data_IF_949045099508
#
_entry.id   IF_949045099508
#
_cell.length_a   1.000
_cell.length_b   1.000
_cell.length_c   1.000
_cell.angle_alpha   90.00
_cell.angle_beta   90.00
_cell.angle_gamma   90.00
#
_symmetry.space_group_name_H-M   'P 1'
#
loop_
_entity.id
_entity.type
_entity.pdbx_description
1 polymer ?
#
# COMPACT_ATOMS: atom_id res chain seq x y z
N UNK A 1 -9.53 2.63 19.03
CA UNK A 1 -8.44 3.17 19.34
C UNK A 1 -8.51 3.63 17.53
N UNK A 2 -8.58 3.18 16.74
CA UNK A 2 -8.47 3.30 14.92
C UNK A 2 -8.84 4.68 14.56
N UNK A 3 -10.62 4.44 14.68
CA UNK A 3 -11.00 5.82 14.33
C UNK A 3 -10.63 6.72 14.82
N UNK A 4 -10.43 6.93 16.20
CA UNK A 4 -10.38 7.89 16.73
C UNK A 4 -8.73 8.83 16.71
N UNK A 5 -7.64 7.72 15.93
CA UNK A 5 -6.43 8.18 15.55
C UNK A 5 -6.99 8.51 14.17
N UNK A 6 -7.51 7.72 13.04
CA UNK A 6 -7.81 7.81 11.67
C UNK A 6 -8.68 9.36 10.98
N UNK A 7 -9.48 9.54 11.95
CA UNK A 7 -10.40 10.67 11.74
C UNK A 7 -9.53 12.07 11.86
N UNK A 8 -8.88 12.24 13.14
CA UNK A 8 -8.23 13.79 13.16
C UNK A 8 -7.17 13.89 11.87
N UNK A 9 -6.53 12.74 11.41
CA UNK A 9 -5.53 12.79 10.94
C UNK A 9 -6.13 13.08 8.95
N UNK A 10 -7.21 12.27 8.83
CA UNK A 10 -7.71 12.68 7.59
C UNK A 10 -8.57 14.12 7.60
N UNK A 11 -9.26 15.06 8.96
CA UNK A 11 -9.58 16.01 8.60
C UNK A 11 -8.48 17.12 8.40
N UNK A 12 -7.11 17.23 8.83
CA UNK A 12 -5.82 17.36 8.21
C UNK A 12 -5.82 17.43 7.19
N UNK A 13 -5.22 16.24 6.24
CA UNK A 13 -4.93 15.82 5.36
C UNK A 13 -6.41 16.76 4.09
N UNK A 14 -7.91 16.77 4.51
CA UNK A 14 -8.76 18.22 4.24
C UNK A 14 -8.28 19.08 4.26
N UNK A 15 -7.90 19.73 5.34
CA UNK A 15 -7.64 21.31 5.83
C UNK A 15 -6.58 21.78 4.68
N UNK A 16 -5.71 20.97 4.19
CA UNK A 16 -4.36 20.79 3.47
C UNK A 16 -5.24 20.55 1.71
N UNK A 17 -6.04 20.00 1.47
CA UNK A 17 -6.25 19.72 0.10
C UNK A 17 -5.88 18.45 -0.53
N UNK A 18 -6.17 17.91 0.29
CA UNK A 18 -5.05 16.30 -0.03
C UNK A 18 -6.29 15.88 -1.00
N UNK A 19 -5.81 15.19 -1.70
CA UNK A 19 -6.92 14.33 -2.97
C UNK A 19 -6.99 13.27 -2.75
N UNK A 20 -5.81 12.34 -1.72
CA UNK A 20 -5.33 11.05 -2.02
C UNK A 20 -5.01 10.56 -0.68
N UNK A 21 -5.85 10.20 0.23
CA UNK A 21 -4.90 9.51 1.71
C UNK A 21 -5.33 8.02 1.49
N UNK A 22 -4.20 7.31 2.14
CA UNK A 22 -3.95 6.02 2.53
C UNK A 22 -3.62 5.45 4.12
N UNK A 23 -4.23 4.48 4.05
CA UNK A 23 -4.32 3.54 5.88
C UNK A 23 -3.93 1.71 5.15
N UNK A 24 -3.59 1.22 6.13
CA UNK A 24 -3.22 -0.16 6.03
C UNK A 24 -5.09 -0.91 6.37
N UNK A 25 -4.91 -2.01 5.73
CA UNK A 25 -6.08 -2.89 6.40
C UNK A 25 -6.51 -2.80 7.64
N UNK A 26 -6.96 -3.00 8.60
CA UNK A 26 -7.01 -2.77 10.09
C UNK A 26 -7.02 -4.43 10.50
N UNK A 27 -6.09 -4.69 10.90
CA UNK A 27 -5.88 -5.72 11.85
C UNK A 27 -4.78 -5.53 13.34
N UNK A 28 -4.99 -6.75 13.94
CA UNK A 28 -4.02 -6.69 15.27
C UNK A 28 -2.52 -6.72 14.79
N UNK A 29 -2.01 -5.82 14.84
CA UNK A 29 -0.70 -5.54 14.61
C UNK A 29 0.02 -6.73 15.16
N UNK A 30 1.21 -7.78 14.79
CA UNK A 30 2.08 -8.60 14.89
C UNK A 30 1.01 -9.42 15.98
N UNK A 31 -0.42 -9.45 16.38
CA UNK A 31 -0.87 -10.17 17.76
C UNK A 31 -1.36 -11.46 17.13
N UNK A 32 -2.18 -11.64 15.92
CA UNK A 32 -2.68 -12.99 15.30
C UNK A 32 -1.43 -13.90 15.57
N UNK A 33 -1.96 -15.66 16.24
CA UNK A 33 -1.35 -16.48 15.83
C UNK A 33 -1.51 -17.05 14.66
N UNK A 34 -2.48 -16.75 13.92
CA UNK A 34 -2.88 -17.40 12.59
C UNK A 34 -3.77 -16.50 12.15
N UNK A 35 -3.83 -16.53 10.14
CA UNK A 35 -4.89 -16.19 9.92
C UNK A 35 -5.67 -16.55 9.94
N UNK A 36 -6.96 -15.62 9.75
CA UNK A 36 -8.36 -15.98 9.99
C UNK A 36 -8.88 -16.37 8.69
N UNK A 37 -9.41 -17.50 8.56
CA UNK A 37 -9.98 -18.27 7.32
C UNK A 37 -11.82 -18.25 7.40
N UNK A 38 -12.26 -18.82 6.55
CA UNK A 38 -13.86 -19.00 6.50
C UNK A 38 -14.56 -17.67 6.52
N UNK A 39 -15.34 -18.04 7.33
CA UNK A 39 -16.39 -17.09 8.45
C UNK A 39 -15.73 -15.70 9.27
N UNK A 40 -14.66 -16.57 9.73
CA UNK A 40 -13.84 -15.67 10.68
C UNK A 40 -13.18 -14.60 9.74
N UNK A 41 -12.47 -14.57 8.34
CA UNK A 41 -12.04 -13.63 7.41
C UNK A 41 -13.49 -12.59 6.77
N UNK A 42 -14.61 -13.69 7.01
CA UNK A 42 -15.37 -12.83 6.66
C UNK A 42 -16.08 -11.48 7.32
N UNK A 43 -16.06 -11.59 8.99
CA UNK A 43 -16.09 -11.18 9.84
C UNK A 43 -14.95 -10.10 10.14
N UNK A 44 -13.59 -10.16 9.77
CA UNK A 44 -12.46 -9.12 9.44
C UNK A 44 -13.09 -8.66 8.42
N UNK A 45 -13.14 -8.58 7.51
CA UNK A 45 -13.32 -7.78 6.07
C UNK A 45 -14.81 -7.08 6.85
N UNK A 46 -16.23 -7.64 7.18
CA UNK A 46 -16.85 -6.35 7.52
C UNK A 46 -16.18 -5.17 8.73
N UNK A 47 -15.52 -6.14 10.21
CA UNK A 47 -15.05 -4.90 10.80
C UNK A 47 -14.29 -3.77 9.93
N UNK A 48 -13.15 -4.51 8.97
CA UNK A 48 -12.68 -3.44 8.36
C UNK A 48 -13.62 -2.64 7.47
N UNK A 49 -14.67 -2.95 7.17
CA UNK A 49 -15.61 -1.83 6.28
C UNK A 49 -15.98 -1.01 7.09
N UNK A 50 -16.79 -1.36 8.43
CA UNK A 50 -17.23 -0.30 9.75
C UNK A 50 -16.60 0.25 9.91
N UNK A 51 -15.14 0.33 9.85
CA UNK A 51 -14.29 1.12 10.79
C UNK A 51 -13.86 1.65 9.62
N UNK A 52 -13.44 1.91 8.28
CA UNK A 52 -13.67 2.80 7.49
C UNK A 52 -14.61 3.43 6.89
N UNK A 53 -15.73 2.83 6.51
CA UNK A 53 -17.39 3.68 6.92
C UNK A 53 -17.12 4.50 7.74
N UNK A 54 -16.98 4.67 9.13
CA UNK A 54 -17.01 5.48 10.35
C UNK A 54 -15.78 6.82 10.05
N UNK A 55 -15.06 6.08 9.62
CA UNK A 55 -13.73 7.74 9.48
C UNK A 55 -14.12 8.34 8.25
N UNK A 56 -14.82 7.81 7.32
CA UNK A 56 -15.56 8.37 6.20
C UNK A 56 -16.20 9.60 6.36
N UNK A 57 -17.66 8.67 7.01
CA UNK A 57 -18.50 9.82 7.77
C UNK A 57 -17.69 10.76 9.00
N UNK A 58 -17.89 10.32 10.02
CA UNK A 58 -16.87 11.35 11.05
C UNK A 58 -15.77 12.43 10.63
N UNK A 59 -14.77 12.07 9.36
CA UNK A 59 -14.15 12.84 9.04
C UNK A 59 -14.55 14.41 8.19
N UNK A 60 -15.84 13.48 7.79
CA UNK A 60 -16.51 14.37 6.76
C UNK A 60 -15.99 14.54 5.08
N UNK A 61 -15.82 13.23 4.71
CA UNK A 61 -14.96 13.06 3.25
C UNK A 61 -16.07 13.26 1.99
N UNK A 62 -17.16 12.77 2.97
CA UNK A 62 -18.30 12.99 1.49
C UNK A 62 -18.35 14.14 0.84
N UNK A 63 -17.85 15.52 1.13
CA UNK A 63 -18.48 16.88 1.23
C UNK A 63 -17.30 17.40 0.58
N UNK A 64 -15.42 16.56 0.97
CA UNK A 64 -14.51 17.21 1.57
C UNK A 64 -13.70 17.13 -0.16
N UNK A 65 -12.59 17.03 -0.31
CA UNK A 65 -11.63 17.68 -1.47
C UNK A 65 -10.90 16.05 -2.18
N UNK A 66 -11.02 14.82 -0.92
CA UNK A 66 -10.77 13.77 -0.93
C UNK A 66 -11.39 12.91 -1.74
N UNK A 67 -10.87 12.74 -2.85
CA UNK A 67 -10.76 11.18 -4.07
C UNK A 67 -11.22 10.18 -3.76
N UNK A 68 -10.40 9.93 -3.10
CA UNK A 68 -9.72 8.08 -3.18
C UNK A 68 -9.19 8.22 -1.87
N UNK A 69 -9.46 6.75 -1.26
CA UNK A 69 -8.71 5.98 -0.66
C UNK A 69 -8.13 4.71 -0.12
N UNK A 70 -6.77 4.88 -0.31
CA UNK A 70 -5.76 3.56 -0.78
C UNK A 70 -5.84 2.65 0.59
N UNK A 71 -6.53 1.41 0.34
CA UNK A 71 -5.84 0.42 1.18
C UNK A 71 -4.88 -0.33 0.80
N UNK A 72 -3.88 -0.49 2.12
CA UNK A 72 -2.60 -1.62 1.91
C UNK A 72 -2.81 -2.72 2.78
N UNK A 73 -2.57 -4.06 2.44
CA UNK A 73 -2.24 -4.87 2.64
C UNK A 73 -0.29 -4.72 3.37
N UNK A 74 -0.09 -5.38 4.70
CA UNK A 74 0.71 -5.86 5.34
C UNK A 74 1.51 -7.25 4.81
N UNK A 75 2.51 -7.61 5.07
CA UNK A 75 3.39 -8.72 4.25
C UNK A 75 3.21 -9.93 5.75
N UNK A 76 3.29 -10.97 5.93
CA UNK A 76 3.07 -11.64 7.07
C UNK A 76 3.76 -12.00 8.30
N UNK A 77 4.68 -11.14 8.29
CA UNK A 77 5.56 -10.44 9.69
C UNK A 77 5.19 -9.24 10.46
N UNK A 78 4.04 -8.92 9.53
CA UNK A 78 3.06 -7.89 10.27
C UNK A 78 2.01 -7.92 10.67
N UNK A 79 1.29 -8.64 9.44
CA UNK A 79 -0.11 -8.98 9.50
C UNK A 79 0.13 -10.54 9.32
N UNK A 80 -1.51 -11.18 9.71
CA UNK A 80 -1.37 -13.14 9.53
C UNK A 80 -2.98 -12.62 8.30
N UNK A 81 -4.03 -12.03 8.62
CA UNK A 81 -4.91 -12.19 7.84
C UNK A 81 -5.19 -11.37 6.54
N UNK A 82 -4.66 -10.08 6.63
CA UNK A 82 -4.66 -9.15 5.39
C UNK A 82 -3.39 -9.28 4.46
N UNK A 83 -2.28 -10.39 4.15
CA UNK A 83 -1.18 -10.27 3.88
C UNK A 83 -0.74 -10.32 2.13
N UNK A 84 -1.45 -9.86 1.79
CA UNK A 84 -2.26 -10.25 -0.43
C UNK A 84 -2.79 -9.47 -0.60
N UNK A 85 -2.49 -9.29 -2.11
CA UNK A 85 -3.71 -8.23 -3.09
C UNK A 85 -4.98 -8.82 -3.10
N UNK A 86 -5.51 -10.06 -2.81
CA UNK A 86 -6.81 -10.63 -2.97
C UNK A 86 -7.63 -10.43 -1.49
N UNK A 87 -7.04 -10.51 -0.84
CA UNK A 87 -7.17 -10.79 0.53
C UNK A 87 -7.14 -9.25 1.16
N UNK A 88 -6.69 -8.28 0.52
CA UNK A 88 -7.20 -7.02 0.73
C UNK A 88 -8.02 -6.09 -0.29
N UNK A 89 -8.03 -6.76 -1.03
CA UNK A 89 -9.02 -5.95 -2.20
C UNK A 89 -10.48 -6.42 -1.95
N UNK A 90 -10.53 -7.65 -1.05
CA UNK A 90 -11.97 -8.16 -0.38
C UNK A 90 -12.46 -7.14 0.46
N UNK A 91 -11.47 -6.39 1.04
CA UNK A 91 -11.96 -4.83 1.82
C UNK A 91 -12.72 -4.25 1.05
N UNK A 92 -11.91 -3.31 -0.07
CA UNK A 92 -11.83 -2.71 -0.98
C UNK A 92 -13.45 -2.70 -1.49
N UNK A 93 -13.87 -3.99 -1.83
CA UNK A 93 -15.20 -4.24 -2.98
C UNK A 93 -15.52 -4.09 -1.71
N UNK A 94 -15.91 -4.64 -0.55
CA UNK A 94 -16.96 -4.88 0.39
C UNK A 94 -17.27 -3.55 0.83
N UNK A 95 -16.07 -2.29 0.78
CA UNK A 95 -16.17 -1.01 1.76
C UNK A 95 -16.97 0.19 0.68
N UNK A 96 -16.67 -0.12 -1.18
CA UNK A 96 -17.17 0.04 -2.23
C UNK A 96 -18.65 0.11 -2.51
N UNK A 97 -19.19 -1.13 -2.28
CA UNK A 97 -20.28 -1.84 -2.09
C UNK A 97 -21.48 -0.74 -0.97
N UNK A 98 -20.97 -1.17 0.07
CA UNK A 98 -21.64 -0.68 0.97
C UNK A 98 -21.47 0.89 0.82
N UNK A 99 -20.73 1.24 0.42
CA UNK A 99 -21.12 2.97 0.26
C UNK A 99 -21.68 3.88 -1.45
N UNK A 100 -21.78 1.94 -2.56
CA UNK A 100 -22.44 2.88 -3.49
C UNK A 100 -21.50 3.52 -4.72
N UNK A 101 -19.95 3.74 -4.62
CA UNK A 101 -19.17 3.92 -5.41
C UNK A 101 -18.11 3.77 -5.07
N UNK A 102 -17.10 4.06 -6.14
CA UNK A 102 -15.92 3.15 -6.28
C UNK A 102 -14.63 4.15 -5.65
N UNK A 103 -14.86 4.35 -4.35
CA UNK A 103 -13.71 5.45 -3.46
C UNK A 103 -13.09 4.58 -2.90
N UNK A 104 -12.99 3.39 -2.41
CA UNK A 104 -11.69 2.93 -1.91
C UNK A 104 -10.49 2.28 -3.05
N UNK A 105 -9.69 2.02 -2.82
CA UNK A 105 -8.59 1.80 -3.80
C UNK A 105 -7.90 1.27 -3.26
N UNK A 106 -7.04 -0.13 -3.91
CA UNK A 106 -6.40 -0.97 -3.57
C UNK A 106 -4.86 -0.67 -2.99
N UNK A 107 -4.15 -0.16 -2.85
CA UNK A 107 -2.41 0.43 -2.83
C UNK A 107 -1.82 -1.14 -2.78
N UNK A 108 -1.07 -1.12 -3.94
CA UNK A 108 0.02 -2.13 -4.00
C UNK A 108 1.20 -1.94 -3.81
N UNK A 109 1.88 -2.32 -2.86
CA UNK A 109 3.54 -2.38 -2.37
C UNK A 109 4.42 -3.44 -2.87
N UNK A 110 4.90 -3.10 -3.83
CA UNK A 110 5.95 -4.17 -4.25
C UNK A 110 6.78 -5.11 -3.29
N UNK A 111 6.97 -4.76 -2.27
CA UNK A 111 7.80 -5.45 -0.97
C UNK A 111 6.72 -6.14 -0.80
N UNK A 112 5.53 -6.02 -0.13
CA UNK A 112 4.74 -6.91 0.58
C UNK A 112 4.15 -8.04 -0.86
N UNK A 113 4.14 -7.98 -1.94
CA UNK A 113 3.79 -8.04 -2.73
C UNK A 113 5.11 -9.40 -2.81
N UNK A 114 6.29 -9.16 -2.63
CA UNK A 114 7.36 -10.06 -2.48
C UNK A 114 7.00 -11.05 -1.45
N UNK A 115 6.22 -10.82 -0.49
CA UNK A 115 6.40 -11.76 0.77
C UNK A 115 5.27 -12.14 0.69
N UNK A 116 4.23 -11.94 0.03
CA UNK A 116 2.79 -12.10 0.27
C UNK A 116 2.60 -14.04 -0.27
N UNK A 117 3.42 -14.44 -0.55
CA UNK A 117 3.34 -15.54 -0.57
C UNK A 117 2.93 -15.71 -2.05
N UNK A 118 2.60 -14.87 -3.24
CA UNK A 118 2.00 -15.68 -4.60
C UNK A 118 3.53 -14.95 -5.48
N UNK A 119 3.44 -15.42 -6.76
CA UNK A 119 4.44 -15.35 -7.32
C UNK A 119 4.46 -13.69 -8.27
N UNK A 120 5.16 -13.29 -9.18
CA UNK A 120 5.63 -12.09 -9.78
C UNK A 120 3.92 -12.24 -10.80
N UNK A 121 3.94 -13.28 -11.50
CA UNK A 121 3.04 -13.77 -12.48
C UNK A 121 1.43 -13.36 -11.70
N UNK A 122 1.16 -13.99 -10.70
CA UNK A 122 -0.11 -14.15 -9.70
C UNK A 122 -0.21 -12.54 -9.44
N UNK A 123 0.82 -12.08 -9.29
CA UNK A 123 0.13 -10.59 -8.48
C UNK A 123 -0.43 -9.46 -9.40
N UNK A 124 0.46 -9.79 -10.67
CA UNK A 124 0.08 -9.08 -12.00
C UNK A 124 -1.23 -9.46 -12.27
N UNK A 125 -1.43 -10.35 -12.34
CA UNK A 125 -3.28 -11.41 -12.47
C UNK A 125 -4.09 -10.35 -11.59
N UNK A 126 -3.37 -10.49 -10.71
CA UNK A 126 -4.64 -9.73 -9.33
C UNK A 126 -4.65 -7.66 -9.78
N UNK A 127 -3.23 -7.18 -10.17
CA UNK A 127 -3.36 -6.13 -10.48
C UNK A 127 -3.95 -5.56 -11.85
N UNK A 128 -3.89 -6.53 -12.59
CA UNK A 128 -4.88 -6.19 -14.13
C UNK A 128 -6.34 -6.56 -13.36
N UNK A 129 -6.94 -7.44 -12.75
CA UNK A 129 -8.34 -7.48 -12.14
C UNK A 129 -8.98 -6.49 -11.39
N UNK A 130 -7.66 -5.99 -10.32
CA UNK A 130 -8.43 -4.93 -9.54
C UNK A 130 -8.30 -3.52 -10.66
N UNK A 131 -7.64 -3.45 -11.53
CA UNK A 131 -7.38 -2.08 -12.39
C UNK A 131 -8.95 -2.44 -13.33
N UNK A 132 -9.24 -3.46 -13.75
CA UNK A 132 -10.22 -3.43 -15.01
C UNK A 132 -12.03 -3.48 -14.03
N UNK A 133 -12.26 -3.48 -12.62
CA UNK A 133 -12.85 -3.60 -11.51
C UNK A 133 -12.91 -2.08 -11.29
N UNK A 134 -12.05 -1.18 -11.82
CA UNK A 134 -11.81 0.81 -11.39
C UNK A 134 -11.65 0.77 -9.95
N UNK A 135 -10.22 -0.48 -9.23
CA UNK A 135 -10.35 -0.25 -7.55
C UNK A 135 -8.70 -0.41 -7.09
N UNK A 136 -7.69 0.01 -8.40
CA UNK A 136 -6.23 0.11 -8.38
C UNK A 136 -6.14 1.59 -8.09
N UNK A 137 -5.56 1.80 -6.85
CA UNK A 137 -5.30 2.98 -6.58
C UNK A 137 -3.53 3.69 -6.77
N UNK A 138 -3.15 3.68 -5.27
CA UNK A 138 -1.35 3.78 -5.41
C UNK A 138 -0.49 1.91 -5.75
N UNK A 139 0.79 2.74 -6.19
CA UNK A 139 1.79 1.92 -6.52
C UNK A 139 2.97 2.33 -5.17
N UNK A 140 3.42 1.39 -4.33
CA UNK A 140 4.57 1.97 -3.49
C UNK A 140 5.70 1.27 -3.85
N UNK A 141 6.44 1.95 -4.29
CA UNK A 141 7.91 1.40 -4.81
C UNK A 141 9.25 1.21 -3.94
N UNK A 142 8.44 -0.06 -2.88
CA UNK A 142 9.29 -0.36 -2.10
C UNK A 142 10.52 -2.05 -2.21
N UNK A 143 11.86 -2.34 -1.93
CA UNK A 143 12.47 -3.10 -2.59
C UNK A 143 12.34 -4.11 -1.47
N UNK A 144 11.75 -5.54 -1.99
CA UNK A 144 11.60 -6.77 -0.90
C UNK A 144 12.59 -6.76 0.24
N UNK A 145 13.70 -6.92 -0.44
CA UNK A 145 14.80 -7.35 0.52
C UNK A 145 15.49 -6.33 1.09
N UNK A 146 15.68 -5.08 1.45
CA UNK A 146 15.51 -4.25 2.11
C UNK A 146 14.51 -3.27 2.13
N UNK A 147 14.00 -3.14 2.42
CA UNK A 147 12.51 -2.34 2.72
C UNK A 147 12.86 -0.36 2.43
N UNK A 148 13.83 -0.31 1.39
CA UNK A 148 14.52 1.12 1.11
C UNK A 148 15.38 1.12 0.59
N UNK A 149 16.19 0.54 -0.23
CA UNK A 149 17.22 0.73 -0.86
C UNK A 149 16.43 -0.35 -2.84
N UNK A 150 16.17 0.92 -3.40
CA UNK A 150 15.81 0.28 -4.81
C UNK A 150 16.37 -0.45 -5.51
N UNK A 151 17.48 0.35 -5.41
CA UNK A 151 18.86 -0.55 -6.03
C UNK A 151 19.07 -2.13 -6.19
N UNK A 152 18.81 -1.98 -4.78
CA UNK A 152 18.59 -3.88 -4.20
C UNK A 152 17.42 -4.17 -4.71
N UNK A 153 16.52 -3.96 -5.74
CA UNK A 153 15.48 -4.07 -6.50
C UNK A 153 15.64 -5.61 -6.82
N UNK A 154 15.37 -6.53 -6.99
CA UNK A 154 14.91 -8.38 -7.17
C UNK A 154 14.11 -8.12 -8.41
N UNK A 155 13.56 -6.95 -9.17
CA UNK A 155 12.34 -7.23 -9.98
C UNK A 155 11.57 -6.78 -9.61
N UNK A 156 11.42 -7.05 -8.52
CA UNK A 156 9.78 -6.46 -8.12
C UNK A 156 9.13 -5.40 -8.22
N UNK A 157 9.69 -4.58 -8.07
CA UNK A 157 8.92 -3.21 -8.28
C UNK A 157 8.91 -2.92 -9.69
N UNK A 158 9.96 -3.25 -10.85
CA UNK A 158 10.20 -3.31 -12.22
C UNK A 158 8.54 -3.94 -13.09
N UNK A 159 8.63 -5.12 -12.48
CA UNK A 159 7.68 -6.09 -12.80
C UNK A 159 6.52 -6.04 -12.46
N UNK A 160 5.99 -5.20 -11.33
CA UNK A 160 4.84 -4.61 -10.77
C UNK A 160 4.16 -3.66 -11.29
N UNK A 161 5.13 -2.40 -11.44
CA UNK A 161 4.98 -1.52 -11.50
C UNK A 161 4.39 -1.13 -13.21
N UNK A 162 5.32 -1.90 -14.11
CA UNK A 162 5.12 -2.21 -15.56
C UNK A 162 3.64 -3.01 -15.33
N UNK A 163 2.99 -3.70 -14.81
CA UNK A 163 1.48 -4.16 -15.30
C UNK A 163 0.66 -3.24 -14.37
N UNK A 164 1.20 -2.73 -13.59
CA UNK A 164 0.08 -1.61 -12.60
C UNK A 164 0.20 -0.22 -14.30
N UNK A 165 1.06 0.04 -14.58
CA UNK A 165 1.35 1.08 -15.51
C UNK A 165 0.40 0.87 -17.33
N UNK A 166 0.61 -0.35 -17.30
CA UNK A 166 0.03 -1.39 -18.70
C UNK A 166 -1.45 -0.81 -18.56
N UNK A 167 -2.11 -0.83 -17.04
CA UNK A 167 -3.73 -1.71 -17.25
C UNK A 167 -4.40 0.35 -16.99
N UNK A 168 -3.38 1.44 -17.56
CA UNK A 168 -3.88 2.47 -17.65
C UNK A 168 -4.71 3.12 -16.32
N UNK A 169 -5.15 2.70 -15.58
CA UNK A 169 -5.23 3.19 -14.21
C UNK A 169 -4.38 3.66 -12.69
N UNK A 170 -3.12 3.31 -13.07
CA UNK A 170 -2.01 3.94 -12.40
C UNK A 170 -2.30 5.45 -12.22
N UNK A 171 -2.14 6.12 -10.83
CA UNK A 171 -2.57 7.78 -10.71
C UNK A 171 -1.53 7.86 -10.03
N UNK A 172 -0.81 7.43 -8.63
CA UNK A 172 0.12 7.75 -7.70
C UNK A 172 1.38 6.55 -7.69
N UNK A 173 2.34 6.81 -7.41
CA UNK A 173 4.01 6.36 -7.49
C UNK A 173 4.31 6.67 -6.09
N UNK A 174 4.89 6.28 -5.56
CA UNK A 174 5.32 6.63 -3.74
C UNK A 174 6.30 5.89 -3.41
N UNK A 175 7.89 6.58 -3.42
CA UNK A 175 8.79 5.92 -2.91
C UNK A 175 8.36 5.51 -1.65
N UNK A 176 8.66 4.62 -1.21
CA UNK A 176 8.82 3.96 0.23
C UNK A 176 9.86 3.41 0.79
N UNK A 177 10.42 4.31 1.32
CA UNK A 177 11.96 3.87 2.17
C UNK A 177 11.46 3.94 4.06
N UNK A 178 12.46 2.84 4.07
CA UNK A 178 12.66 3.32 6.31
C UNK A 178 13.22 3.58 6.73
N UNK A 179 13.60 4.82 7.48
CA UNK A 179 14.81 4.96 8.06
C UNK A 179 15.39 3.64 9.14
N UNK A 180 16.38 2.52 8.83
CA UNK A 180 16.61 1.72 9.87
C UNK A 180 17.06 2.87 11.20
N UNK A 181 17.72 3.31 11.74
CA UNK A 181 17.56 3.93 13.23
C UNK A 181 16.45 4.59 13.76
N UNK A 182 15.35 4.60 12.93
CA UNK A 182 13.90 5.10 13.52
C UNK A 182 13.60 4.50 14.42
N UNK A 183 13.02 5.08 15.93
CA UNK A 183 12.51 4.42 16.73
C UNK A 183 11.75 3.71 16.84
N UNK A 184 10.22 4.31 15.68
CA UNK A 184 9.18 3.45 15.64
C UNK A 184 9.39 1.90 15.05
N UNK A 185 10.88 2.15 14.32
CA UNK A 185 11.02 0.48 13.71
C UNK A 185 11.55 -0.49 14.60
N UNK A 186 11.92 -0.04 16.01
CA UNK A 186 12.63 -1.00 17.20
C UNK A 186 11.78 -2.32 17.35
N UNK A 187 10.55 -2.42 17.17
CA UNK A 187 10.31 -3.39 17.23
C UNK A 187 10.31 -4.34 16.04
N UNK A 188 9.80 -3.72 14.94
CA UNK A 188 10.60 -4.63 13.53
C UNK A 188 12.33 -4.78 13.64
N UNK A 189 12.72 -4.17 13.35
CA UNK A 189 14.12 -4.63 14.24
C UNK A 189 14.48 -5.57 15.23
N UNK A 190 14.01 -5.70 15.76
CA UNK A 190 13.87 -7.06 17.03
C UNK A 190 13.31 -8.40 16.08
N UNK A 191 12.60 -8.39 15.45
CA UNK A 191 11.89 -9.67 14.66
C UNK A 191 12.83 -9.62 13.54
N UNK A 192 12.69 -8.46 12.95
CA UNK A 192 13.93 -8.45 11.34
C UNK A 192 15.19 -7.51 11.43
N UNK A 193 16.03 -8.34 12.20
CA UNK A 193 17.33 -7.16 11.80
C UNK A 193 17.84 -7.15 10.62
N UNK A 194 16.96 -6.45 9.94
CA UNK A 194 17.57 -6.26 8.30
C UNK A 194 16.69 -4.82 8.26
N UNK A 195 15.79 -4.65 8.87
CA UNK A 195 14.06 -4.60 8.26
C UNK A 195 14.68 -2.64 8.23
N UNK A 196 14.37 -2.07 7.11
CA UNK A 196 14.76 -0.68 6.88
C UNK A 196 16.03 -0.65 6.23
N UNK A 197 16.56 0.78 5.71
CA UNK A 197 17.53 1.44 4.98
C UNK A 197 18.80 0.73 5.88
N UNK A 198 19.78 -0.22 4.75
CA UNK A 198 20.75 -0.50 5.42
C UNK A 198 21.52 0.59 5.01
N UNK A 199 22.34 1.47 6.40
CA UNK A 199 22.68 2.94 6.44
C UNK A 199 24.45 2.67 6.65
N UNK A 200 24.26 1.45 6.93
CA UNK A 200 25.77 0.91 6.70
C UNK A 200 27.01 1.39 5.50
N UNK A 201 26.34 1.78 4.34
CA UNK A 201 27.12 2.37 3.43
C UNK A 201 27.50 3.96 3.78
N UNK A 202 26.88 4.40 4.82
CA UNK A 202 26.77 6.11 5.00
C UNK A 202 25.86 7.21 4.74
N UNK A 203 25.21 6.54 3.83
CA UNK A 203 24.15 6.85 3.03
C UNK A 203 23.48 8.02 4.01
N UNK A 204 22.77 8.86 3.94
CA UNK A 204 21.53 9.43 4.79
C UNK A 204 20.41 9.14 4.43
N UNK A 205 19.49 9.08 5.26
CA UNK A 205 17.69 8.94 4.94
C UNK A 205 17.46 9.58 3.62
N UNK A 206 17.93 11.13 3.77
CA UNK A 206 17.04 12.13 2.49
C UNK A 206 18.40 11.34 0.97
N UNK A 207 19.80 11.01 1.30
CA UNK A 207 20.02 10.72 -0.47
C UNK A 207 19.41 9.25 -0.37
N UNK A 208 19.24 8.32 0.34
CA UNK A 208 18.69 7.40 -0.13
C UNK A 208 17.01 7.14 -0.81
N UNK A 209 16.38 8.51 0.02
CA UNK A 209 15.25 8.88 -0.97
C UNK A 209 15.16 9.82 -2.20
N UNK A 210 16.29 10.36 -2.13
CA UNK A 210 16.72 11.03 -3.45
C UNK A 210 16.98 9.90 -4.54
N UNK A 211 17.59 8.91 -4.19
CA UNK A 211 17.84 8.07 -5.34
C UNK A 211 16.83 6.91 -5.45
N UNK A 212 16.08 6.73 -4.60
CA UNK A 212 14.73 6.45 -5.13
C UNK A 212 13.58 7.00 -6.09
N UNK A 213 13.68 8.34 -4.92
CA UNK A 213 12.63 9.16 -6.29
C UNK A 213 13.46 9.55 -7.87
N UNK A 214 14.72 9.65 -7.92
CA UNK A 214 15.63 9.37 -9.22
C UNK A 214 15.54 8.01 -10.09
N UNK A 215 14.86 7.06 -9.40
CA UNK A 215 15.17 5.67 -9.92
C UNK A 215 13.39 5.50 -10.33
N UNK A 216 12.53 5.50 -9.20
CA UNK A 216 11.13 6.09 -9.86
C UNK A 216 10.88 6.89 -11.27
N UNK A 217 11.27 7.91 -11.14
CA UNK A 217 11.50 8.54 -12.33
C UNK A 217 12.18 8.45 -13.60
N UNK A 218 13.10 7.87 -13.25
CA UNK A 218 13.70 7.13 -14.53
C UNK A 218 12.60 5.54 -15.11
N UNK A 219 12.12 4.69 -14.28
CA UNK A 219 11.24 4.02 -14.96
C UNK A 219 10.01 4.40 -15.33
N UNK A 220 9.52 5.17 -14.74
CA UNK A 220 8.32 5.97 -15.31
C UNK A 220 8.27 6.26 -16.49
N UNK A 221 9.30 7.04 -16.97
CA UNK A 221 10.34 7.64 -18.50
C UNK A 221 10.38 6.96 -18.86
N UNK A 222 10.58 5.76 -18.54
CA UNK A 222 10.93 4.56 -19.87
C UNK A 222 9.56 3.97 -20.30
N UNK A 223 8.32 3.81 -19.11
CA UNK A 223 6.99 3.38 -19.39
C UNK A 223 6.59 4.49 -20.18
N UNK A 224 6.69 5.78 -20.01
CA UNK A 224 5.61 6.63 -20.74
C UNK A 224 6.43 6.49 -22.25
N UNK A 225 7.56 6.51 -22.46
CA UNK A 225 8.12 6.00 -24.12
C UNK A 225 7.70 5.09 -24.70
N UNK A 226 7.38 4.20 -24.05
CA UNK A 226 7.09 2.65 -24.29
C UNK A 226 5.33 2.75 -24.93
N UNK A 227 4.88 4.11 -24.67
CA UNK A 227 3.76 3.94 -24.21
C UNK A 227 2.87 3.55 -23.19
N UNK A 228 2.81 3.00 -22.39
CA UNK A 228 2.27 2.21 -20.79
C UNK A 228 2.27 3.13 -19.89
N UNK A 229 2.48 4.21 -20.41
CA UNK A 229 1.91 5.99 -19.38
C UNK A 229 0.93 6.71 -20.36
N UNK A 230 -0.02 7.25 -20.41
CA UNK A 230 -0.09 8.49 -20.71
C UNK A 230 0.30 10.04 -20.37
N UNK A 231 0.91 10.70 -21.51
CA UNK A 231 1.82 11.50 -21.02
C UNK A 231 0.52 12.86 -20.34
#
# INVERSE_FOLDING_TARGET
AVVAQLVPSVKVAISHGVRYVSSTSIEEWMSADQPREGAEFDAAVAQNVKLHLRVYEEAGIAGSCVESWGIEFLRPGEFKTFTNLDRAWSVVKAANAALGKKFFKLLVDAAHCGDSGLSIPENQALIARIAAAGELGAFHASAKTTRGCLSTDDGWIGALLTAAAKTGELRHVFVEVFDHTDAALELLRQLEPGHGIDTRDGRSYAEVTADGLGDIARRLNNLAARGFLNA
#
